data_IF_160341257326
#
_entry.id   IF_160341257326
#
_cell.length_a   1.000
_cell.length_b   1.000
_cell.length_c   1.000
_cell.angle_alpha   90.00
_cell.angle_beta   90.00
_cell.angle_gamma   90.00
#
_symmetry.space_group_name_H-M   'P 1'
#
loop_
_entity.id
_entity.type
_entity.pdbx_description
1 polymer ?
#
# COMPACT_ATOMS: atom_id res chain seq x y z
N UNK A 1 11.24 -54.70 25.99
CA UNK A 1 11.40 -53.23 25.76
C UNK A 1 10.27 -52.41 25.47
N UNK A 2 9.70 -51.47 27.34
CA UNK A 2 8.45 -50.62 26.66
C UNK A 2 9.12 -49.39 26.08
N UNK A 3 8.31 -49.32 25.03
CA UNK A 3 8.90 -47.91 24.15
C UNK A 3 7.91 -46.65 24.70
N UNK A 4 8.82 -45.81 25.37
CA UNK A 4 8.05 -44.43 26.26
C UNK A 4 8.06 -43.59 25.40
N UNK A 5 7.06 -43.22 24.94
CA UNK A 5 6.29 -41.84 24.36
C UNK A 5 6.61 -40.98 25.23
N UNK A 6 7.40 -39.49 24.48
CA UNK A 6 7.17 -38.93 25.19
C UNK A 6 6.11 -37.81 25.71
N UNK A 7 5.63 -38.16 26.69
CA UNK A 7 5.03 -37.31 27.79
C UNK A 7 4.72 -35.87 26.73
N UNK A 8 3.44 -35.57 26.46
CA UNK A 8 3.32 -33.79 26.53
C UNK A 8 3.04 -33.46 27.80
N UNK A 9 3.97 -32.49 28.35
CA UNK A 9 3.61 -31.95 29.50
C UNK A 9 2.30 -30.40 28.79
N UNK A 10 1.27 -31.02 30.12
CA UNK A 10 -0.04 -30.86 29.57
C UNK A 10 0.23 -29.32 30.52
N UNK A 11 0.51 -28.35 29.79
CA UNK A 11 0.73 -26.82 30.51
C UNK A 11 -0.97 -26.53 30.38
N UNK A 12 -1.37 -26.06 31.61
CA UNK A 12 -2.67 -25.80 31.81
C UNK A 12 -3.33 -24.85 31.27
N UNK A 13 -4.94 -24.65 30.79
CA UNK A 13 -5.10 -23.78 29.96
C UNK A 13 -5.66 -22.09 30.62
N UNK A 14 -4.86 -21.53 30.77
CA UNK A 14 -4.45 -20.49 31.37
C UNK A 14 -5.06 -18.64 30.40
N UNK A 15 -6.50 -18.36 31.13
CA UNK A 15 -7.04 -17.18 30.50
C UNK A 15 -6.26 -15.78 31.50
N UNK A 16 -6.73 -15.16 30.17
CA UNK A 16 -6.61 -14.18 30.52
C UNK A 16 -7.37 -12.93 29.85
N UNK A 17 -7.85 -12.08 30.83
CA UNK A 17 -8.76 -10.86 30.26
C UNK A 17 -8.35 -9.31 29.22
N UNK A 18 -8.97 -9.43 27.93
CA UNK A 18 -8.45 -8.01 27.37
C UNK A 18 -8.82 -7.02 28.30
N UNK A 19 -8.16 -6.03 28.93
CA UNK A 19 -7.93 -4.51 29.69
C UNK A 19 -8.66 -3.56 28.75
N UNK A 20 -8.14 -3.65 27.54
CA UNK A 20 -8.29 -2.45 26.45
C UNK A 20 -9.95 -2.59 25.72
N UNK A 21 -11.06 -3.41 26.06
CA UNK A 21 -11.95 -3.56 25.38
C UNK A 21 -13.07 -3.15 26.01
N UNK A 22 -14.32 -2.57 25.44
CA UNK A 22 -15.58 -2.10 26.33
C UNK A 22 -16.16 -3.20 26.77
N UNK A 23 -16.45 -4.39 26.76
CA UNK A 23 -16.89 -5.49 26.97
C UNK A 23 -15.77 -6.73 27.70
N UNK A 24 -15.98 -7.45 28.38
CA UNK A 24 -14.75 -8.87 28.96
C UNK A 24 -15.30 -9.40 27.90
N UNK A 25 -13.98 -9.50 27.53
CA UNK A 25 -13.15 -10.74 26.44
C UNK A 25 -11.67 -11.35 26.82
N UNK A 26 -12.00 -12.71 27.31
CA UNK A 26 -10.76 -13.37 27.53
C UNK A 26 -10.07 -14.28 26.40
N UNK A 27 -8.87 -14.59 26.45
CA UNK A 27 -8.05 -15.00 25.52
C UNK A 27 -7.14 -15.98 26.40
N UNK A 28 -7.12 -17.26 25.79
CA UNK A 28 -6.94 -18.80 26.49
C UNK A 28 -4.83 -18.34 25.89
N UNK A 29 -4.27 -18.97 26.01
CA UNK A 29 -2.61 -19.59 25.71
C UNK A 29 -2.69 -20.23 24.27
N UNK A 30 -4.17 -20.87 24.26
CA UNK A 30 -3.93 -21.68 22.77
C UNK A 30 -4.99 -21.15 22.16
N UNK A 31 -4.63 -20.25 21.91
CA UNK A 31 -5.55 -18.91 21.46
C UNK A 31 -7.07 -19.17 21.05
N UNK A 32 -7.58 -19.97 22.12
CA UNK A 32 -9.55 -19.52 21.89
C UNK A 32 -9.74 -18.43 22.81
N UNK A 33 -10.93 -17.37 22.23
CA UNK A 33 -11.40 -16.47 22.75
C UNK A 33 -12.61 -16.73 23.15
N UNK A 34 -13.11 -16.21 24.26
CA UNK A 34 -14.04 -16.38 24.99
C UNK A 34 -14.84 -14.48 25.22
N UNK A 35 -16.21 -14.65 24.95
CA UNK A 35 -16.90 -13.41 24.71
C UNK A 35 -17.90 -13.83 25.87
N UNK A 36 -17.44 -12.46 26.65
CA UNK A 36 -19.40 -12.55 27.94
C UNK A 36 -19.81 -11.32 27.28
N UNK A 37 -20.32 -11.04 26.49
CA UNK A 37 -20.93 -9.81 25.50
C UNK A 37 -22.52 -10.18 24.88
N UNK A 38 -23.26 -11.70 25.57
CA UNK A 38 -24.37 -11.76 25.44
C UNK A 38 -24.30 -13.54 26.52
N UNK A 39 -23.62 -14.01 26.90
CA UNK A 39 -23.86 -14.53 28.21
C UNK A 39 -22.68 -14.90 29.51
N UNK A 40 -23.29 -14.75 30.44
CA UNK A 40 -22.42 -14.36 32.01
C UNK A 40 -21.38 -15.62 31.96
N UNK A 41 -22.03 -16.68 30.93
CA UNK A 41 -20.77 -17.84 31.75
C UNK A 41 -19.93 -17.63 30.17
N UNK A 42 -19.68 -16.92 29.82
CA UNK A 42 -18.52 -16.80 28.12
C UNK A 42 -19.20 -17.40 27.35
N UNK A 43 -19.25 -17.13 25.76
CA UNK A 43 -19.26 -17.70 24.93
C UNK A 43 -17.85 -18.27 23.79
N UNK A 44 -17.52 -19.35 23.02
CA UNK A 44 -16.41 -19.02 22.53
C UNK A 44 -16.78 -18.71 21.07
N UNK A 45 -15.93 -17.70 20.71
CA UNK A 45 -15.72 -17.59 19.30
C UNK A 45 -14.87 -18.15 18.66
N UNK A 46 -15.32 -18.40 17.48
CA UNK A 46 -14.66 -19.30 16.45
C UNK A 46 -13.80 -18.04 15.66
N UNK A 47 -13.71 -17.16 15.73
CA UNK A 47 -12.87 -16.12 14.63
C UNK A 47 -13.27 -16.19 13.07
N UNK A 48 -12.43 -15.25 12.52
CA UNK A 48 -12.68 -15.26 10.89
C UNK A 48 -11.44 -15.18 10.51
N UNK A 49 -11.28 -15.86 9.07
CA UNK A 49 -10.08 -15.77 8.38
C UNK A 49 -10.32 -14.13 7.28
N UNK A 50 -9.82 -13.70 7.59
CA UNK A 50 -9.70 -12.15 6.87
C UNK A 50 -8.95 -12.44 5.55
N UNK A 51 -8.28 -13.63 5.17
CA UNK A 51 -7.37 -13.27 4.13
C UNK A 51 -5.94 -13.66 4.32
N UNK A 52 -5.19 -14.98 3.92
CA UNK A 52 -3.90 -15.35 3.83
C UNK A 52 -3.73 -16.26 4.99
N UNK A 53 -5.13 -16.96 6.00
CA UNK A 53 -5.04 -18.20 6.61
C UNK A 53 -4.53 -17.28 8.38
N UNK A 54 -4.71 -16.19 8.33
CA UNK A 54 -4.67 -15.83 10.05
C UNK A 54 -6.21 -15.54 10.46
N UNK A 55 -6.61 -15.90 11.48
CA UNK A 55 -7.66 -15.79 12.52
C UNK A 55 -7.46 -14.17 13.30
N UNK A 56 -8.28 -13.73 12.85
CA UNK A 56 -9.21 -12.49 13.71
C UNK A 56 -10.17 -12.44 14.45
N UNK A 57 -10.44 -11.89 15.37
CA UNK A 57 -11.78 -11.56 16.08
C UNK A 57 -12.59 -10.04 16.22
N UNK A 58 -13.59 -9.98 16.43
CA UNK A 58 -14.36 -8.15 16.03
C UNK A 58 -14.19 -7.91 17.83
N UNK A 59 -13.73 -6.68 18.23
CA UNK A 59 -13.94 -6.39 20.03
C UNK A 59 -14.37 -5.19 19.87
N UNK A 60 -15.46 -4.63 20.78
CA UNK A 60 -15.99 -3.31 20.98
C UNK A 60 -14.84 -2.44 21.65
N UNK A 61 -13.96 -1.61 21.37
CA UNK A 61 -13.39 -0.32 21.58
C UNK A 61 -13.65 1.43 21.62
N UNK A 62 -14.33 1.69 22.78
CA UNK A 62 -14.69 2.84 22.58
C UNK A 62 -16.00 3.01 21.40
N UNK A 63 -16.57 2.38 22.18
CA UNK A 63 -18.28 2.44 21.21
C UNK A 63 -18.19 1.50 19.70
N UNK A 64 -16.45 1.32 19.34
CA UNK A 64 -16.63 1.28 17.92
C UNK A 64 -15.97 -0.69 17.66
N UNK A 65 -16.31 -0.73 16.73
CA UNK A 65 -15.90 -2.70 16.08
C UNK A 65 -14.22 -2.31 15.47
N UNK A 66 -13.07 -2.98 16.54
CA UNK A 66 -12.29 -2.97 15.87
C UNK A 66 -12.25 -4.43 15.50
N UNK A 67 -11.07 -5.08 14.53
CA UNK A 67 -11.14 -6.28 14.53
C UNK A 67 -9.03 -6.61 14.81
N UNK A 68 -9.50 -7.65 15.68
CA UNK A 68 -7.85 -7.84 16.10
C UNK A 68 -7.16 -9.16 15.41
N UNK A 69 -5.67 -9.91 15.49
CA UNK A 69 -5.31 -10.96 14.96
C UNK A 69 -5.48 -11.89 16.09
N UNK A 70 -5.85 -13.05 16.27
CA UNK A 70 -5.91 -13.84 17.23
C UNK A 70 -4.22 -14.04 17.58
N UNK A 71 -3.14 -14.56 17.05
CA UNK A 71 -1.73 -14.79 16.88
C UNK A 71 -1.49 -13.53 17.60
N UNK A 72 -1.41 -11.99 17.50
CA UNK A 72 -1.16 -11.27 17.94
C UNK A 72 -1.65 -10.72 19.29
N UNK A 73 -2.91 -10.99 19.61
CA UNK A 73 -3.29 -10.88 20.85
C UNK A 73 -2.79 -12.02 22.09
N UNK A 74 -2.41 -13.19 21.61
CA UNK A 74 -1.76 -14.12 22.23
C UNK A 74 -0.71 -13.66 22.80
N UNK A 75 0.58 -13.42 22.01
CA UNK A 75 1.23 -12.72 22.03
C UNK A 75 1.68 -11.60 22.78
N UNK A 76 1.14 -10.71 23.30
CA UNK A 76 0.32 -9.54 23.24
C UNK A 76 0.18 -9.79 25.13
N UNK A 77 0.09 -10.56 25.45
CA UNK A 77 -1.12 -11.24 26.85
C UNK A 77 0.14 -12.27 27.17
N UNK A 78 0.80 -12.92 26.79
CA UNK A 78 1.50 -14.06 27.24
C UNK A 78 2.63 -14.31 27.05
N UNK A 79 3.40 -13.60 26.17
CA UNK A 79 5.00 -13.02 25.37
C UNK A 79 5.74 -11.96 26.28
N UNK A 80 6.50 -12.01 26.25
CA UNK A 80 7.44 -10.16 26.75
C UNK A 80 7.66 -9.89 25.60
N UNK A 81 6.88 -8.62 25.64
CA UNK A 81 7.08 -8.00 24.69
C UNK A 81 8.35 -7.06 24.05
N UNK A 82 9.32 -7.47 23.48
CA UNK A 82 10.63 -6.86 23.28
C UNK A 82 10.55 -4.91 22.83
N UNK A 83 11.57 -4.52 23.45
CA UNK A 83 11.04 -2.76 23.63
C UNK A 83 11.41 -2.70 22.36
N UNK A 84 11.75 -3.24 21.03
CA UNK A 84 12.12 -2.30 19.94
C UNK A 84 10.87 -2.47 18.66
N UNK A 85 11.09 -0.90 18.17
CA UNK A 85 9.81 -0.66 17.22
C UNK A 85 9.29 -1.84 16.38
N UNK A 86 8.32 -2.23 15.41
CA UNK A 86 8.17 -2.59 14.57
C UNK A 86 8.12 -3.83 14.74
N UNK A 87 8.29 -4.76 15.93
CA UNK A 87 8.29 -6.45 16.04
C UNK A 87 6.74 -6.68 15.38
N UNK A 88 6.82 -7.83 15.08
CA UNK A 88 5.70 -8.61 14.50
C UNK A 88 5.87 -10.18 14.97
N UNK A 89 4.70 -10.45 14.98
CA UNK A 89 4.80 -12.00 15.81
C UNK A 89 5.00 -13.28 14.51
N UNK A 90 5.17 -14.28 14.36
CA UNK A 90 5.64 -15.71 13.44
C UNK A 90 4.79 -16.48 14.26
N UNK A 91 4.67 -17.80 13.07
CA UNK A 91 4.33 -18.92 13.62
C UNK A 91 5.50 -19.80 13.52
N UNK A 92 5.79 -20.06 14.21
CA UNK A 92 7.00 -21.47 14.29
C UNK A 92 7.00 -22.78 13.07
N UNK A 93 5.54 -23.16 13.00
CA UNK A 93 5.44 -24.37 12.61
C UNK A 93 4.96 -24.10 11.02
N UNK A 94 4.73 -22.58 10.93
CA UNK A 94 4.00 -22.03 9.46
C UNK A 94 2.87 -22.62 9.63
N UNK A 95 2.01 -22.94 10.05
CA UNK A 95 0.62 -22.75 10.73
C UNK A 95 0.39 -21.78 10.38
N UNK A 96 -0.41 -20.76 10.46
CA UNK A 96 -0.85 -19.48 10.76
C UNK A 96 -2.50 -19.88 11.56
N UNK A 97 -3.24 -21.13 11.90
CA UNK A 97 -4.31 -21.39 12.67
C UNK A 97 -3.90 -22.04 13.83
N UNK A 98 -2.29 -22.38 14.16
CA UNK A 98 -2.05 -22.84 15.09
C UNK A 98 -1.85 -21.46 16.18
N UNK A 99 -2.52 -20.98 17.43
CA UNK A 99 -1.99 -19.63 17.74
C UNK A 99 -2.29 -20.07 19.13
N UNK A 100 -1.33 -21.24 19.57
CA UNK A 100 -0.73 -21.27 20.62
C UNK A 100 0.46 -20.63 20.89
N UNK A 101 0.79 -20.10 22.13
CA UNK A 101 2.11 -19.25 22.56
C UNK A 101 3.02 -19.70 22.20
N UNK A 102 3.41 -21.45 22.27
CA UNK A 102 4.60 -21.68 22.40
C UNK A 102 4.60 -21.62 20.46
N UNK A 103 4.01 -21.40 19.94
CA UNK A 103 4.26 -22.09 18.65
C UNK A 103 4.31 -20.12 17.97
N UNK A 104 4.31 -19.06 19.17
CA UNK A 104 4.69 -17.78 18.75
C UNK A 104 5.93 -17.43 19.12
N UNK A 105 6.47 -16.49 18.43
CA UNK A 105 7.77 -16.03 18.13
C UNK A 105 7.33 -14.13 17.84
N UNK A 106 8.01 -13.20 18.73
CA UNK A 106 8.43 -11.89 18.39
C UNK A 106 9.58 -11.42 17.24
N UNK A 107 9.29 -11.35 16.37
CA UNK A 107 10.52 -10.54 15.47
C UNK A 107 10.08 -9.57 14.95
N UNK A 108 11.47 -8.99 14.46
CA UNK A 108 11.54 -7.95 13.66
C UNK A 108 11.29 -7.98 12.02
N UNK A 109 10.69 -7.04 11.49
CA UNK A 109 10.96 -6.57 9.69
C UNK A 109 11.86 -7.69 9.24
N UNK A 110 13.17 -6.82 9.54
CA UNK A 110 14.55 -7.24 9.10
C UNK A 110 14.74 -8.73 9.69
N UNK A 111 14.26 -9.55 10.54
CA UNK A 111 14.81 -11.04 11.14
C UNK A 111 13.98 -12.49 10.48
N UNK A 112 12.79 -11.40 10.35
CA UNK A 112 11.40 -12.25 9.99
C UNK A 112 12.23 -14.02 8.82
N UNK A 113 12.46 -13.25 7.92
CA UNK A 113 13.26 -14.60 6.96
C UNK A 113 14.17 -15.51 7.88
N UNK A 114 15.06 -14.99 8.23
CA UNK A 114 16.21 -15.67 8.69
C UNK A 114 15.08 -16.39 10.47
N UNK A 115 14.49 -16.18 11.16
CA UNK A 115 14.12 -16.41 12.34
C UNK A 115 12.76 -17.53 11.83
N UNK A 116 12.21 -17.35 10.86
CA UNK A 116 11.27 -18.39 9.52
C UNK A 116 12.16 -19.65 9.52
N UNK A 117 13.19 -19.50 9.09
CA UNK A 117 14.21 -19.94 8.34
C UNK A 117 14.80 -21.55 9.95
N UNK A 118 14.94 -20.81 10.59
CA UNK A 118 15.35 -21.32 12.04
C UNK A 118 14.16 -22.69 12.73
N UNK A 119 13.20 -22.46 12.28
CA UNK A 119 11.84 -23.43 12.16
C UNK A 119 11.72 -23.89 10.98
N UNK A 120 11.90 -23.26 9.51
CA UNK A 120 11.39 -24.21 8.90
C UNK A 120 12.58 -24.04 7.56
N UNK A 121 13.27 -25.36 7.58
CA UNK A 121 14.66 -25.02 6.65
C UNK A 121 14.44 -24.88 5.21
N UNK A 122 12.94 -25.52 4.54
CA UNK A 122 12.41 -25.11 3.34
C UNK A 122 11.87 -23.95 2.88
N UNK A 123 12.03 -22.98 3.68
CA UNK A 123 10.99 -21.74 3.43
C UNK A 123 11.18 -20.92 2.79
N UNK A 124 12.68 -20.92 2.10
CA UNK A 124 12.63 -20.56 0.57
C UNK A 124 12.73 -20.95 -0.64
N UNK A 125 12.87 -22.68 -0.79
CA UNK A 125 12.92 -22.94 -1.66
C UNK A 125 11.61 -23.18 -2.67
N UNK A 126 10.68 -23.38 -1.70
CA UNK A 126 9.23 -23.48 -1.92
C UNK A 126 8.46 -22.10 -2.76
N UNK A 127 9.24 -20.78 -2.24
CA UNK A 127 8.68 -19.26 -3.06
C UNK A 127 9.61 -19.41 -4.10
N UNK A 128 10.39 -19.81 -4.20
CA UNK A 128 11.50 -19.34 -5.79
C UNK A 128 11.10 -20.40 -7.16
N UNK A 129 10.07 -21.57 -6.71
CA UNK A 129 9.68 -22.24 -7.81
C UNK A 129 8.84 -21.87 -8.18
N UNK A 130 8.01 -20.80 -8.17
CA UNK A 130 7.14 -19.79 -9.08
C UNK A 130 7.69 -18.76 -9.88
N UNK A 131 8.70 -18.57 -9.81
CA UNK A 131 9.66 -17.55 -11.13
C UNK A 131 10.38 -18.20 -11.66
N UNK A 132 9.79 -19.14 -12.66
CA UNK A 132 10.47 -19.72 -13.79
C UNK A 132 10.34 -18.77 -14.71
N UNK A 133 12.18 -18.62 -14.93
CA UNK A 133 12.12 -17.50 -16.12
C UNK A 133 11.00 -18.08 -17.48
N UNK A 134 10.81 -17.20 -18.32
CA UNK A 134 9.98 -17.43 -19.64
C UNK A 134 10.77 -17.79 -20.48
N UNK A 135 10.82 -19.20 -21.12
CA UNK A 135 11.69 -19.62 -21.98
C UNK A 135 11.87 -18.77 -23.29
N UNK A 136 12.59 -18.12 -23.49
CA UNK A 136 13.16 -17.44 -25.05
C UNK A 136 12.93 -18.24 -26.28
N UNK A 137 11.62 -18.32 -26.73
CA UNK A 137 11.56 -19.44 -27.96
C UNK A 137 12.09 -18.41 -29.09
N UNK A 138 12.62 -19.03 -30.06
CA UNK A 138 12.33 -18.75 -31.63
C UNK A 138 11.25 -18.68 -32.34
N UNK A 139 10.39 -19.61 -31.85
CA UNK A 139 9.36 -20.00 -32.32
C UNK A 139 8.10 -19.22 -31.46
N UNK A 140 7.00 -18.63 -32.04
CA UNK A 140 5.84 -17.89 -31.41
C UNK A 140 5.19 -19.23 -30.66
N UNK A 141 5.27 -19.23 -29.77
CA UNK A 141 4.71 -20.20 -28.44
C UNK A 141 3.18 -20.30 -28.52
N UNK A 142 2.64 -21.17 -28.27
CA UNK A 142 1.28 -21.29 -28.70
C UNK A 142 0.74 -21.83 -27.16
N UNK A 143 0.10 -20.76 -26.29
CA UNK A 143 -0.11 -20.69 -25.19
C UNK A 143 -1.13 -19.79 -24.43
N UNK A 144 -1.88 -19.21 -25.59
CA UNK A 144 -3.04 -18.37 -25.85
C UNK A 144 -2.56 -16.84 -25.45
N UNK A 145 -1.23 -16.75 -25.11
CA UNK A 145 -1.33 -15.37 -24.81
C UNK A 145 -0.12 -14.61 -26.09
N UNK A 146 -0.53 -13.04 -26.07
CA UNK A 146 -0.16 -12.19 -27.23
C UNK A 146 1.74 -12.06 -27.23
N UNK A 147 2.53 -12.23 -28.35
CA UNK A 147 3.48 -12.18 -28.89
C UNK A 147 3.95 -11.04 -29.67
N UNK A 148 4.84 -10.45 -29.12
CA UNK A 148 5.42 -9.61 -30.72
C UNK A 148 7.00 -10.01 -30.77
N UNK A 149 6.91 -9.53 -31.83
CA UNK A 149 8.29 -10.35 -33.00
C UNK A 149 9.35 -8.97 -32.31
N UNK A 150 10.58 -9.31 -32.05
CA UNK A 150 11.63 -7.90 -32.30
C UNK A 150 13.07 -9.03 -32.30
N UNK A 151 14.09 -8.60 -32.80
CA UNK A 151 15.26 -8.80 -33.29
C UNK A 151 15.31 -10.53 -33.35
N UNK A 152 14.01 -10.86 -34.49
CA UNK A 152 13.71 -12.18 -34.53
C UNK A 152 13.91 -13.57 -33.48
N UNK A 153 13.04 -12.43 -32.65
CA UNK A 153 12.69 -13.36 -31.10
C UNK A 153 11.68 -12.97 -30.37
N UNK A 154 10.47 -13.62 -30.35
CA UNK A 154 9.19 -13.82 -29.63
C UNK A 154 8.88 -13.44 -28.20
N UNK A 155 8.59 -12.23 -28.05
CA UNK A 155 8.33 -11.47 -26.98
C UNK A 155 6.67 -11.51 -26.37
N UNK A 156 6.64 -11.79 -25.17
CA UNK A 156 5.70 -11.88 -24.47
C UNK A 156 4.97 -10.31 -24.55
N UNK A 157 3.19 -10.08 -24.71
CA UNK A 157 3.03 -9.11 -24.51
C UNK A 157 2.60 -8.62 -23.16
N UNK A 158 2.83 -7.78 -22.87
CA UNK A 158 2.49 -7.23 -21.52
C UNK A 158 1.84 -5.99 -21.65
N UNK A 159 0.48 -5.66 -20.57
CA UNK A 159 0.09 -4.77 -20.36
C UNK A 159 0.02 -3.88 -18.79
N UNK A 160 0.18 -2.37 -18.87
CA UNK A 160 0.63 -1.58 -18.32
C UNK A 160 -0.85 -0.73 -17.54
N UNK A 161 -1.50 -0.78 -18.82
CA UNK A 161 -3.17 -0.14 -18.61
C UNK A 161 -2.66 1.42 -19.61
N UNK A 162 -1.29 1.41 -19.72
CA UNK A 162 -1.14 2.79 -20.40
C UNK A 162 -0.30 2.60 -21.92
N UNK A 163 0.26 1.18 -21.82
CA UNK A 163 0.90 0.73 -23.16
C UNK A 163 0.95 -0.48 -23.29
N UNK A 164 1.05 -1.20 -24.59
CA UNK A 164 1.97 -2.68 -24.51
C UNK A 164 3.21 -2.34 -24.97
N UNK A 165 4.02 -3.60 -23.83
CA UNK A 165 5.37 -3.23 -23.98
C UNK A 165 5.71 -4.39 -23.96
N UNK A 166 6.78 -4.82 -24.30
CA UNK A 166 7.82 -6.11 -24.21
C UNK A 166 8.73 -5.83 -22.94
N UNK A 167 9.24 -7.19 -22.56
CA UNK A 167 10.61 -6.83 -21.71
C UNK A 167 11.76 -7.75 -22.34
N UNK A 168 12.77 -6.81 -22.88
CA UNK A 168 13.86 -7.10 -23.64
C UNK A 168 15.34 -7.24 -23.15
N UNK A 169 16.33 -8.14 -22.53
CA UNK A 169 17.58 -8.14 -22.35
C UNK A 169 18.08 -7.63 -23.53
N UNK A 170 18.89 -6.66 -22.66
CA UNK A 170 20.28 -6.05 -23.24
C UNK A 170 21.57 -5.48 -22.86
N UNK A 171 22.66 -6.61 -23.44
CA UNK A 171 23.52 -6.41 -22.52
C UNK A 171 23.71 -6.63 -21.45
N UNK A 172 22.59 -7.94 -20.79
CA UNK A 172 22.54 -8.08 -19.14
C UNK A 172 21.77 -7.17 -18.53
N UNK A 173 21.25 -5.93 -18.96
CA UNK A 173 20.19 -5.32 -18.67
C UNK A 173 18.81 -4.95 -19.03
N UNK A 174 18.08 -5.37 -18.04
CA UNK A 174 16.70 -5.57 -18.40
C UNK A 174 16.00 -3.99 -19.10
N UNK A 175 15.25 -4.01 -20.17
CA UNK A 175 14.78 -2.91 -20.20
C UNK A 175 13.15 -3.22 -20.97
N UNK A 176 11.92 -2.36 -20.31
CA UNK A 176 11.09 -2.38 -21.13
C UNK A 176 10.92 -1.47 -22.26
N UNK A 177 10.48 -2.65 -23.64
CA UNK A 177 10.36 -1.38 -24.73
C UNK A 177 8.60 -1.49 -24.77
N UNK A 178 8.28 0.06 -25.05
CA UNK A 178 6.82 0.12 -25.49
C UNK A 178 6.34 -0.46 -27.53
N UNK A 179 5.62 -1.58 -28.00
CA UNK A 179 5.75 -1.52 -29.27
C UNK A 179 5.55 -0.64 -29.90
N UNK A 180 4.84 0.44 -29.84
CA UNK A 180 4.13 1.50 -30.49
C UNK A 180 5.36 2.73 -30.13
N UNK A 181 6.36 1.99 -29.34
CA UNK A 181 7.41 2.96 -30.21
C UNK A 181 8.57 2.15 -31.03
N UNK A 182 8.32 0.72 -30.80
CA UNK A 182 9.27 0.54 -32.06
C UNK A 182 8.99 0.32 -33.28
N UNK A 183 7.75 0.54 -33.63
CA UNK A 183 6.75 0.53 -34.56
C UNK A 183 7.11 1.95 -35.36
N UNK A 184 6.65 2.84 -34.30
CA UNK A 184 7.41 4.49 -34.43
C UNK A 184 9.23 4.40 -35.25
N UNK A 185 9.99 3.43 -34.31
CA UNK A 185 11.56 3.66 -34.79
C UNK A 185 11.76 3.55 -36.01
N UNK A 186 10.38 1.98 -36.13
CA UNK A 186 10.54 1.47 -37.64
C UNK A 186 10.32 1.65 -38.84
N UNK A 187 9.50 3.07 -38.53
CA UNK A 187 8.70 3.73 -39.13
C UNK A 187 9.73 4.60 -39.72
N UNK A 188 11.05 5.31 -38.70
CA UNK A 188 11.69 6.08 -38.83
C UNK A 188 11.08 7.40 -38.27
N UNK A 189 10.27 7.56 -37.43
CA UNK A 189 9.83 8.36 -36.73
C UNK A 189 10.45 8.71 -35.56
N UNK A 190 11.60 8.56 -35.47
CA UNK A 190 12.62 9.08 -34.18
C UNK A 190 11.53 9.91 -33.62
N UNK A 191 11.93 9.92 -31.69
CA UNK A 191 11.86 10.74 -31.08
C UNK A 191 12.17 12.00 -31.06
N UNK A 192 11.51 12.73 -30.83
CA UNK A 192 11.95 14.43 -31.65
C UNK A 192 12.79 14.94 -30.55
N UNK A 193 12.08 15.21 -29.10
CA UNK A 193 13.09 15.51 -27.98
C UNK A 193 12.60 14.87 -26.65
N UNK A 194 13.47 14.92 -25.21
CA UNK A 194 12.74 14.14 -24.35
C UNK A 194 11.64 14.21 -23.34
N UNK A 195 11.16 15.93 -24.09
CA UNK A 195 9.48 15.89 -23.79
C UNK A 195 8.59 15.59 -24.09
N UNK A 196 8.72 14.53 -25.42
CA UNK A 196 8.04 14.28 -26.59
C UNK A 196 8.06 12.60 -25.54
N UNK A 197 5.83 12.57 -25.82
CA UNK A 197 5.80 10.72 -25.11
C UNK A 197 4.92 10.74 -26.21
N UNK A 198 4.87 9.25 -26.15
CA UNK A 198 4.52 8.25 -26.98
C UNK A 198 2.48 8.54 -26.43
N UNK A 199 1.98 8.85 -28.14
CA UNK A 199 0.62 9.24 -28.15
C UNK A 199 -0.10 8.54 -29.14
N UNK A 200 -1.40 8.33 -28.48
CA UNK A 200 -2.58 7.42 -29.67
C UNK A 200 -3.45 8.76 -29.96
N UNK A 201 -3.61 8.58 -31.04
CA UNK A 201 -4.97 9.46 -31.79
C UNK A 201 -6.68 9.31 -31.10
N UNK A 202 -6.73 8.34 -31.17
CA UNK A 202 -7.72 7.76 -30.29
C UNK A 202 -8.30 7.65 -29.21
N UNK A 203 -6.51 7.49 -28.41
CA UNK A 203 -6.79 7.64 -27.09
C UNK A 203 -6.62 6.23 -26.49
N UNK A 204 -6.76 4.72 -27.44
CA UNK A 204 -6.56 3.34 -27.07
C UNK A 204 -5.07 2.65 -27.43
N UNK A 205 -4.32 2.89 -26.33
CA UNK A 205 -3.32 2.09 -26.24
C UNK A 205 -3.29 0.92 -27.27
N UNK A 206 -3.89 0.18 -26.93
CA UNK A 206 -4.30 -0.83 -27.73
C UNK A 206 -4.18 -0.55 -29.37
N UNK A 207 -4.92 0.17 -29.56
CA UNK A 207 -4.74 0.39 -31.45
C UNK A 207 -3.07 0.82 -31.87
N UNK A 208 -2.38 -0.40 -31.73
CA UNK A 208 -1.13 -0.15 -32.52
C UNK A 208 -0.48 0.36 -33.93
N UNK A 209 -1.97 0.61 -34.72
CA UNK A 209 -2.03 0.97 -36.23
C UNK A 209 -0.89 2.43 -36.05
N UNK A 210 -0.27 1.86 -37.41
CA UNK A 210 0.99 3.29 -37.60
C UNK A 210 0.70 5.09 -37.79
N UNK A 211 -1.12 4.80 -38.27
CA UNK A 211 -1.22 6.17 -38.22
C UNK A 211 -1.79 6.46 -36.84
N UNK A 212 -2.59 5.60 -36.21
CA UNK A 212 -2.73 6.28 -34.57
C UNK A 212 -1.64 6.34 -33.71
N UNK A 213 -0.07 5.78 -34.03
CA UNK A 213 0.99 6.21 -33.34
C UNK A 213 1.52 7.93 -33.77
N UNK A 214 1.84 8.82 -32.59
CA UNK A 214 2.85 9.88 -32.97
C UNK A 214 3.39 10.23 -31.60
N UNK A 215 4.19 10.90 -31.99
CA UNK A 215 5.13 12.12 -30.62
C UNK A 215 4.64 13.42 -30.12
N UNK A 216 3.79 13.17 -28.92
CA UNK A 216 3.19 14.04 -28.71
C UNK A 216 3.64 15.29 -27.20
N UNK A 217 3.78 16.75 -27.25
CA UNK A 217 4.33 16.82 -25.55
C UNK A 217 3.27 17.10 -24.72
N UNK A 218 3.29 17.22 -23.47
CA UNK A 218 2.57 17.18 -22.66
C UNK A 218 1.59 18.50 -23.08
N UNK A 219 2.26 19.64 -23.48
CA UNK A 219 1.75 20.64 -23.90
C UNK A 219 0.35 20.91 -24.79
N UNK A 220 0.78 19.71 -26.36
CA UNK A 220 0.11 19.76 -27.21
C UNK A 220 -0.95 18.63 -26.61
N UNK A 221 -0.49 17.61 -25.46
CA UNK A 221 -1.67 16.69 -25.27
C UNK A 221 -3.15 17.45 -24.51
N UNK A 222 -2.80 18.49 -23.96
CA UNK A 222 -3.30 19.56 -22.94
C UNK A 222 -4.17 20.41 -23.92
N UNK A 223 -3.52 20.78 -25.03
CA UNK A 223 -4.41 21.50 -26.07
C UNK A 223 -5.50 20.36 -26.85
N UNK A 224 -5.22 19.48 -27.28
CA UNK A 224 -5.65 18.26 -28.00
C UNK A 224 -6.93 17.76 -26.73
N UNK A 225 -6.59 17.63 -25.34
CA UNK A 225 -7.65 17.67 -24.58
C UNK A 225 -8.66 18.72 -24.64
N UNK A 226 -8.50 19.81 -24.14
CA UNK A 226 -8.80 21.11 -24.52
C UNK A 226 -10.35 21.25 -25.48
N UNK A 227 -9.41 20.76 -27.06
CA UNK A 227 -10.26 21.20 -28.11
C UNK A 227 -11.62 20.31 -27.91
N UNK A 228 -11.23 19.04 -27.15
CA UNK A 228 -12.14 17.58 -27.45
C UNK A 228 -12.89 17.93 -25.66
N UNK A 229 -12.74 18.03 -25.08
CA UNK A 229 -13.30 18.53 -23.97
C UNK A 229 -13.28 19.92 -22.90
N UNK A 230 -13.99 20.76 -23.94
CA UNK A 230 -13.92 22.40 -23.39
C UNK A 230 -14.31 22.95 -22.41
N UNK A 231 -15.16 22.23 -21.60
CA UNK A 231 -16.17 22.19 -20.31
C UNK A 231 -15.10 21.45 -19.39
N UNK A 232 -14.43 20.64 -19.26
CA UNK A 232 -13.64 20.32 -18.01
C UNK A 232 -12.61 20.72 -17.61
N UNK A 233 -12.00 21.81 -18.21
CA UNK A 233 -10.88 22.20 -18.20
C UNK A 233 -11.24 23.53 -18.12
N UNK A 234 -12.36 24.65 -18.39
CA UNK A 234 -13.14 25.68 -17.47
C UNK A 234 -13.33 25.35 -16.33
N UNK A 235 -13.44 24.09 -15.73
CA UNK A 235 -13.93 24.15 -14.02
C UNK A 235 -12.53 24.07 -13.67
N UNK A 236 -11.38 23.09 -14.26
CA UNK A 236 -9.82 23.42 -13.55
C UNK A 236 -9.52 24.70 -13.57
N UNK A 237 -9.69 25.22 -14.73
CA UNK A 237 -9.63 27.24 -14.47
C UNK A 237 -10.19 28.07 -13.64
N UNK A 238 -11.33 27.19 -14.09
CA UNK A 238 -11.96 28.21 -12.58
C UNK A 238 -12.12 27.71 -11.00
N UNK A 239 -11.15 26.41 -11.24
CA UNK A 239 -11.03 26.12 -9.55
C UNK A 239 -9.37 26.98 -9.18
N UNK A 240 -8.17 26.99 -10.32
CA UNK A 240 -7.42 27.46 -10.13
C UNK A 240 -7.13 29.05 -10.38
N UNK A 241 -7.96 29.54 -10.36
CA UNK A 241 -8.41 30.94 -10.55
C UNK A 241 -8.83 31.39 -8.80
N UNK A 242 -9.57 30.19 -8.82
CA UNK A 242 -10.13 30.72 -7.17
C UNK A 242 -8.73 30.49 -5.80
N UNK A 243 -8.22 29.91 -5.77
CA UNK A 243 -6.85 29.82 -5.30
C UNK A 243 -6.62 31.13 -5.24
N UNK A 244 -6.40 31.78 -6.69
CA UNK A 244 -5.69 33.22 -6.42
C UNK A 244 -6.45 34.56 -6.29
N UNK A 245 -7.39 34.14 -5.98
CA UNK A 245 -8.54 35.42 -5.76
C UNK A 245 -8.07 36.03 -3.87
N UNK A 246 -7.81 37.17 -3.92
CA UNK A 246 -7.50 37.57 -2.40
C UNK A 246 -8.18 37.40 -1.05
N UNK A 247 -7.61 36.98 -0.37
CA UNK A 247 -8.15 36.90 0.82
C UNK A 247 -8.82 37.51 1.22
N UNK A 248 -10.50 38.21 2.05
CA UNK A 248 -11.26 39.18 1.92
C UNK A 248 -10.61 39.78 3.34
N UNK A 249 -10.25 40.85 3.52
CA UNK A 249 -9.12 42.08 4.82
C UNK A 249 -10.05 40.81 6.10
N UNK A 250 -11.89 41.23 6.33
CA UNK A 250 -11.74 40.17 8.02
C UNK A 250 -11.72 38.82 8.01
N UNK A 251 -11.31 37.44 6.72
CA UNK A 251 -10.62 36.48 6.82
C UNK A 251 -9.21 36.46 7.36
N UNK A 252 -8.27 37.57 6.51
CA UNK A 252 -7.00 38.24 7.24
C UNK A 252 -6.95 38.09 9.01
N UNK A 253 -7.66 39.40 9.51
CA UNK A 253 -7.99 39.67 10.72
C UNK A 253 -8.08 38.33 11.89
N UNK A 254 -9.01 37.31 11.41
CA UNK A 254 -9.36 36.44 12.24
C UNK A 254 -7.98 35.18 11.67
N UNK A 255 -7.35 35.36 10.89
CA UNK A 255 -6.45 34.20 10.99
C UNK A 255 -5.41 34.59 11.69
N UNK A 256 -4.90 35.54 11.62
CA UNK A 256 -3.88 36.08 12.75
C UNK A 256 -3.97 35.78 14.24
N UNK A 257 -5.31 36.31 14.56
CA UNK A 257 -6.30 35.78 15.73
C UNK A 257 -5.89 34.58 15.98
N UNK A 258 -6.85 33.57 14.97
CA UNK A 258 -6.15 32.05 15.33
C UNK A 258 -4.67 31.43 15.23
N UNK A 259 -4.31 31.88 14.31
CA UNK A 259 -2.78 31.62 14.70
C UNK A 259 -2.05 32.08 16.09
N UNK A 260 -2.41 33.12 16.74
CA UNK A 260 -1.93 33.77 17.98
C UNK A 260 -2.30 32.79 19.11
N UNK A 261 -3.86 32.28 18.98
CA UNK A 261 -4.37 31.47 20.02
C UNK A 261 -3.90 29.63 19.59
N UNK A 262 -2.67 29.91 18.76
CA UNK A 262 -2.67 28.62 18.58
C UNK A 262 -2.74 27.38 18.04
N UNK A 263 -3.73 27.71 17.16
CA UNK A 263 -5.04 26.73 15.98
C UNK A 263 -3.35 26.24 15.09
N UNK A 264 -4.11 24.87 14.83
CA UNK A 264 -3.33 24.58 13.38
C UNK A 264 -4.00 24.87 12.04
N UNK A 265 -2.77 25.09 11.72
CA UNK A 265 -3.12 25.24 9.57
C UNK A 265 -4.56 25.00 9.59
N UNK A 266 -4.90 23.29 9.84
CA UNK A 266 -5.59 22.66 9.12
C UNK A 266 -7.17 22.98 9.93
N UNK A 267 -6.64 23.46 10.77
CA UNK A 267 -8.23 23.73 11.85
C UNK A 267 -8.50 25.31 11.64
N UNK A 268 -7.79 26.28 11.19
CA UNK A 268 -7.75 27.37 10.25
C UNK A 268 -8.48 27.54 9.21
N UNK A 269 -8.35 26.75 8.74
CA UNK A 269 -8.51 26.36 6.76
C UNK A 269 -10.15 25.66 6.94
N UNK A 270 -10.86 24.92 8.11
CA UNK A 270 -12.00 24.70 8.43
C UNK A 270 -12.87 25.34 8.63
N UNK A 271 -12.16 26.15 9.84
CA UNK A 271 -13.11 26.96 10.45
C UNK A 271 -13.40 28.17 9.42
N UNK A 272 -12.58 29.33 8.58
CA UNK A 272 -12.64 29.93 8.06
C UNK A 272 -13.13 30.02 6.45
N UNK A 273 -13.22 28.40 6.27
CA UNK A 273 -14.05 28.15 5.03
C UNK A 273 -13.12 28.12 4.09
N UNK A 274 -11.57 28.60 4.17
CA UNK A 274 -10.43 28.38 3.42
C UNK A 274 -10.09 27.15 2.68
N UNK A 275 -9.32 26.92 1.35
CA UNK A 275 -8.93 25.78 1.06
C UNK A 275 -7.24 26.04 1.57
N UNK A 276 -6.74 24.75 2.52
CA UNK A 276 -5.89 24.59 2.76
C UNK A 276 -4.58 25.09 2.11
N UNK A 277 -4.25 24.84 0.56
CA UNK A 277 -3.29 25.34 0.22
C UNK A 277 -2.92 26.70 -0.02
N UNK A 278 -4.68 27.38 0.00
CA UNK A 278 -4.18 29.09 -0.47
C UNK A 278 -4.09 29.48 1.21
N UNK A 279 -4.72 29.06 2.14
CA UNK A 279 -4.53 29.75 3.74
C UNK A 279 -2.55 29.49 3.80
N UNK A 280 -2.39 27.96 3.35
CA UNK A 280 -0.82 28.40 3.38
C UNK A 280 0.01 28.80 2.68
N UNK A 281 -0.23 28.98 1.46
CA UNK A 281 0.40 30.07 0.76
C UNK A 281 0.61 31.64 1.12
N UNK A 282 -0.45 32.04 1.89
CA UNK A 282 -1.07 32.93 1.84
C UNK A 282 0.08 33.60 3.42
N UNK A 283 -0.20 32.26 4.13
CA UNK A 283 1.02 32.27 5.49
C UNK A 283 2.19 32.60 4.99
N UNK A 284 2.34 31.74 4.47
CA UNK A 284 4.61 31.57 4.47
C UNK A 284 4.72 33.10 3.14
N UNK A 285 4.08 33.69 2.51
CA UNK A 285 4.72 34.36 1.51
C UNK A 285 3.91 36.12 2.59
N UNK A 286 3.15 35.99 3.45
CA UNK A 286 3.30 36.85 4.54
C UNK A 286 4.54 36.79 6.23
N UNK A 287 4.53 35.83 5.55
CA UNK A 287 5.72 35.71 6.30
C UNK A 287 5.44 35.20 8.37
N UNK A 288 3.97 35.00 7.72
CA UNK A 288 3.29 34.47 10.07
C UNK A 288 3.88 33.11 9.82
N UNK A 289 4.66 32.73 9.88
CA UNK A 289 4.82 31.36 10.20
C UNK A 289 5.77 31.37 11.86
N UNK A 290 6.30 32.91 11.81
CA UNK A 290 6.99 32.96 13.27
C UNK A 290 5.84 33.01 14.72
N UNK A 291 4.85 33.09 14.15
CA UNK A 291 3.79 33.27 15.23
C UNK A 291 3.53 31.97 15.67
N UNK A 292 3.32 30.66 14.83
CA UNK A 292 3.43 29.52 15.36
C UNK A 292 4.36 29.25 16.07
N UNK A 293 4.45 29.43 17.50
CA UNK A 293 5.30 28.33 18.39
C UNK A 293 5.43 26.96 18.32
N UNK A 294 4.48 26.33 17.73
CA UNK A 294 3.81 24.78 17.66
C UNK A 294 3.76 24.45 16.58
N UNK A 295 4.54 24.33 15.26
CA UNK A 295 4.41 22.94 14.42
C UNK A 295 5.58 22.52 13.89
N UNK A 296 6.79 22.44 14.58
CA UNK A 296 8.07 22.04 14.39
C UNK A 296 8.27 20.72 15.57
N UNK A 297 7.43 20.23 15.59
CA UNK A 297 7.50 18.70 16.66
C UNK A 297 7.47 17.26 15.49
N UNK A 298 7.50 17.53 14.44
CA UNK A 298 7.44 16.52 13.75
C UNK A 298 8.43 16.47 12.24
N UNK A 299 9.47 16.52 12.15
CA UNK A 299 10.77 16.42 11.79
C UNK A 299 12.06 16.29 11.81
N UNK A 300 13.00 15.59 12.58
CA UNK A 300 13.98 15.16 13.14
C UNK A 300 14.22 14.87 14.39
N UNK A 301 13.60 13.14 14.30
CA UNK A 301 14.63 12.60 14.94
C UNK A 301 14.91 11.72 13.81
N UNK A 302 16.22 11.87 13.21
CA UNK A 302 17.14 11.05 12.64
C UNK A 302 17.06 11.66 11.00
#
# INVERSE_FOLDING_TARGET
>A
MKTTSPEKTTTEEIWVELPFTDKKYEISNNGKVKSYARSQKGELIKGRDIGGGYLSIDCKVNGKKKSFYVHRLVAEMFLDKPKEEGQIVIHKDGDKSNNQVDNLEWCTLKTRFATKRKYIPDYSEKFVKSCKPSKKTAEKPIDGHDYYQYKEKYHRISDNGSCLFIRVNEDGKWKSLAIAEIILRDMGKLKPSKSHKLAYRDWDYKNLAPINLFWETQADKSTRLLEQRPLQLDRIRKMGQSHRKEIAQRKKDLIKKYLDEGKSIAKISRLLDIGYTRLYNYINENDLAAITQYSKKEIELD
#
